data_IF_031591217642
#
_entry.id   IF_031591217642
#
_cell.length_a   1.000
_cell.length_b   1.000
_cell.length_c   1.000
_cell.angle_alpha   90.00
_cell.angle_beta   90.00
_cell.angle_gamma   90.00
#
_symmetry.space_group_name_H-M   'P 1'
#
loop_
_entity.id
_entity.type
_entity.pdbx_description
1 polymer ?
#
# COMPACT_ATOMS: atom_id res chain seq x y z
N UNK A 1 -38.38 4.28 -15.48
CA UNK A 1 -37.33 3.96 -14.41
C UNK A 1 -36.22 5.08 -13.66
N UNK A 2 -36.42 5.62 -12.07
CA UNK A 2 -35.19 6.71 -12.28
C UNK A 2 -34.26 6.15 -11.19
N UNK A 3 -32.98 6.62 -11.62
CA UNK A 3 -32.02 5.87 -10.48
C UNK A 3 -32.61 6.87 -9.34
N UNK A 4 -32.08 5.92 -8.15
CA UNK A 4 -32.93 6.88 -6.64
C UNK A 4 -31.50 6.76 -5.62
N UNK A 5 -30.77 6.32 -5.61
CA UNK A 5 -29.08 5.99 -5.09
C UNK A 5 -28.13 5.97 -6.14
N UNK A 6 -26.83 6.25 -5.84
CA UNK A 6 -25.55 5.94 -6.45
C UNK A 6 -24.30 5.77 -5.31
N UNK A 7 -24.34 4.79 -4.96
CA UNK A 7 -22.80 4.41 -4.34
C UNK A 7 -21.87 4.47 -4.68
N UNK A 8 -20.65 5.25 -3.71
CA UNK A 8 -19.14 5.79 -4.36
C UNK A 8 -18.16 4.48 -3.57
N UNK A 9 -17.52 3.88 -3.88
CA UNK A 9 -16.04 3.76 -3.25
C UNK A 9 -15.25 4.86 -2.65
N UNK A 10 -14.64 4.72 -1.68
CA UNK A 10 -13.95 5.73 -0.98
C UNK A 10 -12.45 5.74 -1.66
N UNK A 11 -11.61 4.02 -1.73
CA UNK A 11 -10.85 4.05 -2.31
C UNK A 11 -10.46 3.90 -3.84
N UNK A 12 -9.70 5.43 -4.76
CA UNK A 12 -10.27 4.57 -6.29
C UNK A 12 -11.03 5.19 -6.59
N UNK A 13 -12.14 6.07 -6.19
CA UNK A 13 -13.21 6.21 -6.80
C UNK A 13 -13.43 8.05 -6.29
N UNK A 14 -13.24 8.39 -4.98
CA UNK A 14 -13.73 9.57 -4.35
C UNK A 14 -12.13 10.32 -4.19
N UNK A 15 -11.50 9.13 -3.84
CA UNK A 15 -9.68 9.66 -3.70
C UNK A 15 -9.26 8.93 -4.28
N UNK A 16 -7.60 9.38 -4.22
CA UNK A 16 -6.87 8.18 -5.31
C UNK A 16 -6.28 7.39 -4.23
N UNK A 17 -6.59 5.99 -4.38
CA UNK A 17 -6.43 5.16 -4.25
C UNK A 17 -4.37 4.74 -3.46
N UNK A 18 -3.60 3.76 -2.23
CA UNK A 18 -3.03 4.34 -1.75
C UNK A 18 -1.65 3.69 -2.82
N UNK A 19 -2.21 2.95 -3.69
CA UNK A 19 -1.27 2.43 -5.18
C UNK A 19 -0.83 3.21 -5.67
N UNK A 20 -1.44 4.28 -6.37
CA UNK A 20 -2.01 4.76 -7.42
C UNK A 20 -0.80 6.74 -6.43
N UNK A 21 -0.75 6.34 -5.19
CA UNK A 21 0.20 7.05 -4.41
C UNK A 21 1.88 6.57 -4.83
N UNK A 22 1.87 5.40 -4.36
CA UNK A 22 3.31 4.49 -4.21
C UNK A 22 3.73 4.49 -5.75
N UNK A 23 3.23 4.61 -6.58
CA UNK A 23 3.73 3.97 -8.04
C UNK A 23 3.80 5.43 -8.61
N UNK A 24 3.11 6.41 -7.91
CA UNK A 24 2.78 7.77 -8.68
C UNK A 24 1.50 7.43 -9.91
N UNK A 25 0.60 8.58 -9.55
CA UNK A 25 -0.19 8.56 -10.74
C UNK A 25 0.40 9.48 -11.68
N UNK A 26 -0.41 9.70 -13.02
CA UNK A 26 -0.62 10.20 -13.86
C UNK A 26 -0.84 11.89 -13.30
N UNK A 27 -1.32 11.74 -12.32
CA UNK A 27 -1.67 13.52 -12.13
C UNK A 27 -0.51 14.02 -11.32
N UNK A 28 -0.61 15.40 -11.52
CA UNK A 28 1.16 16.37 -11.20
C UNK A 28 0.69 16.00 -9.56
N UNK A 29 -0.09 15.75 -8.92
CA UNK A 29 -0.14 16.14 -7.65
C UNK A 29 0.16 14.85 -6.47
N UNK A 30 0.99 13.83 -7.35
CA UNK A 30 1.43 12.59 -6.74
C UNK A 30 2.45 12.06 -7.35
N UNK A 31 3.53 12.54 -6.83
CA UNK A 31 4.83 11.93 -7.23
C UNK A 31 4.67 10.44 -6.19
N UNK A 32 5.41 9.83 -7.40
CA UNK A 32 5.63 8.20 -6.59
C UNK A 32 6.27 8.66 -5.52
N UNK A 33 6.16 8.23 -4.62
CA UNK A 33 6.45 7.87 -3.07
C UNK A 33 7.65 6.87 -3.20
N UNK A 34 7.22 5.51 -4.27
CA UNK A 34 8.54 4.74 -4.51
C UNK A 34 9.78 5.67 -5.01
N UNK A 35 9.74 6.14 -5.90
CA UNK A 35 10.79 7.17 -6.49
C UNK A 35 11.32 7.98 -5.72
N UNK A 36 10.52 8.37 -4.79
CA UNK A 36 10.79 9.19 -3.64
C UNK A 36 12.02 8.93 -2.90
N UNK A 37 11.84 7.42 -2.19
CA UNK A 37 12.31 6.82 -1.12
C UNK A 37 13.40 5.96 -2.15
N UNK A 38 13.41 5.84 -2.64
CA UNK A 38 14.58 5.16 -3.83
C UNK A 38 13.88 3.34 -3.55
N UNK A 39 12.88 3.25 -3.68
CA UNK A 39 12.20 1.21 -3.67
C UNK A 39 11.90 1.18 -4.68
N UNK A 40 11.67 0.14 -5.41
CA UNK A 40 11.83 -0.56 -6.37
C UNK A 40 10.09 -0.09 -6.80
N UNK A 41 9.91 -0.14 -7.95
CA UNK A 41 8.64 0.08 -8.39
C UNK A 41 7.96 -1.24 -8.19
N UNK A 42 6.67 -0.80 -8.26
CA UNK A 42 5.53 -1.51 -7.48
C UNK A 42 6.23 -2.09 -6.13
N UNK A 43 7.55 -2.52 -5.79
CA UNK A 43 7.87 -3.11 -4.50
C UNK A 43 6.95 -3.15 -3.33
N UNK A 44 6.17 -2.26 -3.05
CA UNK A 44 5.60 -1.88 -1.89
C UNK A 44 4.48 -2.98 -1.90
N UNK A 45 3.58 -2.39 -2.74
CA UNK A 45 2.44 -3.34 -3.58
C UNK A 45 2.63 -4.99 -3.66
N UNK A 46 3.72 -5.19 -4.41
CA UNK A 46 4.10 -6.64 -4.67
C UNK A 46 4.03 -7.47 -3.27
N UNK A 47 5.40 -6.54 -1.90
CA UNK A 47 5.53 -6.82 -0.63
C UNK A 47 4.13 -6.92 -0.04
N UNK A 48 2.97 -6.45 -0.41
CA UNK A 48 1.83 -6.41 0.94
C UNK A 48 1.03 -7.57 0.20
N UNK A 49 0.98 -7.97 -0.73
CA UNK A 49 0.02 -8.65 -1.46
C UNK A 49 0.95 -10.48 -1.28
N UNK A 50 2.58 -10.29 -1.07
CA UNK A 50 2.86 -12.10 -0.67
C UNK A 50 2.87 -12.14 0.54
N UNK A 51 2.18 -13.52 1.11
CA UNK A 51 2.48 -14.42 1.95
C UNK A 51 3.93 -14.46 2.88
N UNK A 52 3.83 -14.06 4.07
CA UNK A 52 3.06 -14.00 5.20
C UNK A 52 2.01 -13.01 5.29
N UNK A 53 2.65 -11.23 4.62
CA UNK A 53 1.85 -10.40 4.88
C UNK A 53 0.21 -9.93 4.49
N UNK A 54 0.20 -10.85 2.69
CA UNK A 54 -1.14 -10.57 2.54
C UNK A 54 -2.19 -10.53 3.57
N UNK A 55 -1.83 -12.15 4.47
CA UNK A 55 -2.88 -12.89 5.29
C UNK A 55 -3.50 -11.48 6.62
N UNK A 56 -2.22 -11.15 6.64
CA UNK A 56 -1.85 -10.21 7.71
C UNK A 56 -2.97 -8.20 7.64
N UNK A 57 -2.27 -8.37 6.00
CA UNK A 57 -3.03 -7.11 5.13
C UNK A 57 -4.74 -7.47 5.18
N UNK A 58 -5.71 -8.42 4.88
CA UNK A 58 -6.83 -9.25 4.69
C UNK A 58 -7.38 -9.20 5.93
N UNK A 59 -6.82 -9.27 7.20
CA UNK A 59 -7.57 -9.06 8.69
C UNK A 59 -7.42 -7.99 8.82
N UNK A 60 -6.21 -6.84 8.46
CA UNK A 60 -6.03 -5.34 8.76
C UNK A 60 -7.22 -4.70 8.17
N UNK A 61 -7.80 -5.36 6.78
CA UNK A 61 -9.02 -4.51 6.05
C UNK A 61 -10.50 -4.98 6.73
N UNK A 62 -10.22 -6.21 7.53
CA UNK A 62 -11.51 -6.91 7.97
C UNK A 62 -11.60 -5.82 9.18
N UNK A 63 -10.73 -5.04 10.05
CA UNK A 63 -10.78 -4.90 11.13
C UNK A 63 -10.39 -5.91 12.46
N UNK A 64 -9.69 -6.74 12.15
CA UNK A 64 -9.63 -7.92 12.95
C UNK A 64 -7.97 -7.60 13.71
N UNK A 65 -7.16 -7.05 13.44
CA UNK A 65 -5.84 -6.11 13.45
C UNK A 65 -6.06 -4.67 13.51
N UNK A 66 -5.18 -4.32 14.23
CA UNK A 66 -5.00 -2.64 14.21
C UNK A 66 -3.51 -2.57 13.29
N UNK A 67 -3.63 -1.04 12.46
CA UNK A 67 -2.32 -0.95 12.00
C UNK A 67 -0.87 -0.88 13.06
N UNK A 68 -1.28 -0.28 13.79
CA UNK A 68 -0.37 -0.34 15.09
C UNK A 68 0.83 -1.83 15.35
N UNK A 69 0.01 -2.98 15.05
CA UNK A 69 0.44 -4.32 15.12
C UNK A 69 0.67 -4.52 13.55
N UNK A 70 0.16 -4.53 12.47
CA UNK A 70 0.65 -4.57 11.11
C UNK A 70 1.73 -3.96 10.37
N UNK A 71 2.01 -2.29 10.92
CA UNK A 71 3.41 -1.75 10.56
C UNK A 71 4.40 -2.21 10.85
N UNK A 72 4.87 -3.02 11.95
CA UNK A 72 6.26 -3.73 12.02
C UNK A 72 6.13 -4.59 11.31
N UNK A 73 5.16 -5.38 11.24
CA UNK A 73 5.17 -6.83 10.33
C UNK A 73 5.85 -6.37 9.05
N UNK A 74 4.81 -5.47 8.46
CA UNK A 74 4.77 -5.19 7.15
C UNK A 74 6.43 -4.52 6.53
N UNK A 75 6.61 -3.65 7.55
CA UNK A 75 8.46 -3.37 8.33
C UNK A 75 9.22 -4.20 7.96
N UNK A 76 9.13 -4.89 8.63
CA UNK A 76 10.12 -6.19 8.94
C UNK A 76 10.33 -6.81 7.83
N UNK A 77 9.51 -7.37 7.20
CA UNK A 77 9.09 -8.52 5.82
C UNK A 77 10.16 -7.42 4.41
N UNK A 78 9.09 -6.20 4.48
CA UNK A 78 9.70 -5.51 3.32
C UNK A 78 11.29 -4.96 3.79
N UNK A 79 11.64 -4.71 4.88
CA UNK A 79 13.31 -4.30 5.17
C UNK A 79 13.84 -5.93 4.60
N UNK A 80 13.54 -7.11 5.55
CA UNK A 80 14.02 -8.63 4.95
C UNK A 80 14.28 -9.32 3.43
N UNK A 81 13.23 -8.70 2.83
CA UNK A 81 12.90 -9.74 1.36
C UNK A 81 12.63 -8.73 0.01
N UNK A 82 13.01 -7.64 0.53
CA UNK A 82 12.38 -6.58 -0.91
C UNK A 82 13.38 -5.07 -0.67
N UNK A 83 13.75 -4.58 0.61
CA UNK A 83 14.48 -3.84 0.55
C UNK A 83 15.80 -4.21 0.95
N UNK A 84 16.80 -4.52 0.19
CA UNK A 84 17.97 -4.93 0.66
C UNK A 84 18.65 -3.39 1.60
N UNK A 85 18.33 -3.44 3.04
CA UNK A 85 19.52 -2.59 3.66
C UNK A 85 20.82 -3.24 3.90
N UNK A 86 21.20 -2.32 2.48
CA UNK A 86 22.78 -1.91 2.95
C UNK A 86 22.68 -1.49 4.17
N UNK A 87 23.36 -2.15 5.31
CA UNK A 87 23.48 -1.51 6.86
C UNK A 87 24.94 -0.90 6.19
N UNK A 88 24.80 0.31 6.03
CA UNK A 88 26.37 1.23 6.33
C UNK A 88 26.56 0.93 7.61
N UNK A 89 27.70 0.51 8.01
CA UNK A 89 28.38 0.43 9.26
C UNK A 89 29.42 1.52 9.34
#
# INVERSE_FOLDING_TARGET
MSIKAVIFDMGGVLIEAPYGMWRGSSKPLFRSLEKKLEFDRGSLMRALLTPPVRDHFEALERGETTAEDFDPLFTQYYNKKVSRIRYIR
#
